data_IF_707056287659
#
_entry.id   IF_707056287659
#
_cell.length_a   1.000
_cell.length_b   1.000
_cell.length_c   1.000
_cell.angle_alpha   90.00
_cell.angle_beta   90.00
_cell.angle_gamma   90.00
#
_symmetry.space_group_name_H-M   'P 1'
#
loop_
_entity.id
_entity.type
_entity.pdbx_description
1 polymer ?
#
# COMPACT_ATOMS: atom_id res chain seq x y z
N UNK A 1 25.19 -18.43 -1.02
CA UNK A 1 25.24 -17.01 -1.46
C UNK A 1 24.11 -16.59 -3.17
N UNK A 2 24.20 -17.67 -4.30
CA UNK A 2 23.64 -17.74 -5.44
C UNK A 2 22.66 -17.81 -5.40
N UNK A 3 21.38 -17.79 -4.68
CA UNK A 3 19.97 -17.40 -4.66
C UNK A 3 19.39 -15.77 -4.80
N UNK A 4 20.11 -15.62 -3.70
CA UNK A 4 19.82 -13.79 -4.24
C UNK A 4 19.90 -13.20 -5.28
N UNK A 5 21.22 -13.62 -6.05
CA UNK A 5 21.39 -13.27 -7.89
C UNK A 5 19.83 -13.56 -8.62
N UNK A 6 19.77 -15.13 -8.36
CA UNK A 6 18.32 -15.71 -9.24
C UNK A 6 16.98 -14.80 -9.12
N UNK A 7 17.26 -14.40 -7.74
CA UNK A 7 15.70 -13.74 -7.97
C UNK A 7 15.52 -12.10 -8.18
N UNK A 8 16.66 -11.34 -8.15
CA UNK A 8 17.12 -10.04 -9.05
C UNK A 8 16.89 -10.39 -10.21
N UNK A 9 17.21 -11.68 -11.19
CA UNK A 9 17.02 -11.32 -12.68
C UNK A 9 15.88 -11.56 -12.86
N UNK A 10 15.08 -12.14 -12.01
CA UNK A 10 13.60 -12.60 -12.37
C UNK A 10 12.71 -11.13 -11.84
N UNK A 11 13.00 -9.92 -10.63
CA UNK A 11 12.35 -9.39 -10.69
C UNK A 11 12.87 -7.99 -11.81
N UNK A 12 13.68 -7.80 -12.81
CA UNK A 12 14.52 -7.05 -13.46
C UNK A 12 13.71 -7.38 -14.87
N UNK A 13 13.34 -9.15 -15.17
CA UNK A 13 12.77 -9.48 -16.53
C UNK A 13 10.97 -9.04 -16.17
N UNK A 14 10.33 -8.76 -15.10
CA UNK A 14 9.50 -8.44 -14.64
C UNK A 14 8.91 -6.86 -15.10
N UNK A 15 9.94 -6.10 -14.39
CA UNK A 15 10.02 -4.40 -14.29
C UNK A 15 9.84 -4.07 -16.37
N UNK A 16 10.92 -4.73 -16.70
CA UNK A 16 11.11 -4.31 -18.05
C UNK A 16 9.76 -5.30 -18.79
N UNK A 17 9.38 -6.24 -18.31
CA UNK A 17 7.53 -7.02 -19.17
C UNK A 17 6.81 -5.55 -19.40
N UNK A 18 6.63 -5.04 -17.68
CA UNK A 18 5.72 -3.90 -17.38
C UNK A 18 5.94 -2.27 -18.44
N UNK A 19 7.31 -2.42 -18.19
CA UNK A 19 7.73 -1.41 -19.65
C UNK A 19 7.34 -1.26 -20.72
N UNK A 20 7.28 -2.47 -21.26
CA UNK A 20 6.79 -3.13 -22.47
C UNK A 20 5.92 -3.00 -22.57
N UNK A 21 4.59 -2.95 -21.99
CA UNK A 21 3.10 -3.44 -21.97
C UNK A 21 2.40 -2.18 -22.57
N UNK A 22 1.80 -2.46 -23.92
CA UNK A 22 0.87 -1.60 -24.58
C UNK A 22 -0.48 -1.21 -23.87
N UNK A 23 -0.52 -0.36 -22.83
CA UNK A 23 -1.63 0.06 -22.24
C UNK A 23 -2.37 1.07 -23.13
N UNK A 24 -2.00 1.45 -24.48
CA UNK A 24 -2.90 2.26 -25.34
C UNK A 24 -3.53 1.46 -26.11
N UNK A 25 -3.15 0.16 -26.14
CA UNK A 25 -4.14 -0.78 -27.21
C UNK A 25 -5.02 -1.30 -26.61
N UNK A 26 -4.52 -1.80 -25.40
CA UNK A 26 -5.30 -2.42 -24.34
C UNK A 26 -7.30 -1.80 -24.28
N UNK A 27 -8.09 -2.16 -25.09
CA UNK A 27 -9.45 -1.30 -24.68
C UNK A 27 -9.96 -1.27 -23.36
N UNK A 28 -9.78 -2.62 -22.09
CA UNK A 28 -9.94 -2.78 -21.12
C UNK A 28 -9.71 -1.87 -19.96
N UNK A 29 -8.14 -1.17 -20.39
CA UNK A 29 -7.27 -0.46 -19.79
C UNK A 29 -7.95 1.05 -20.35
N UNK A 30 -7.76 1.00 -22.00
CA UNK A 30 -8.74 2.66 -22.00
C UNK A 30 -10.29 2.65 -21.57
N UNK A 31 -11.17 2.22 -21.81
CA UNK A 31 -12.28 1.69 -21.26
C UNK A 31 -12.22 1.95 -19.81
N UNK A 32 -11.81 1.17 -18.77
CA UNK A 32 -11.53 2.06 -17.60
C UNK A 32 -11.16 3.54 -17.31
N UNK A 33 -9.72 4.07 -17.69
CA UNK A 33 -9.56 5.50 -17.96
C UNK A 33 -10.63 6.29 -18.27
N UNK A 34 -12.06 5.80 -19.38
CA UNK A 34 -12.17 6.82 -19.32
C UNK A 34 -13.73 7.08 -18.52
N UNK A 35 -14.13 5.80 -17.35
CA UNK A 35 -14.86 5.93 -16.47
C UNK A 35 -14.13 6.54 -15.15
N UNK A 36 -13.03 6.60 -14.59
CA UNK A 36 -12.37 6.95 -13.42
C UNK A 36 -12.48 8.89 -14.39
N UNK A 37 -12.46 9.67 -13.06
CA UNK A 37 -11.68 11.22 -13.54
C UNK A 37 -10.67 11.33 -14.14
N UNK A 38 -10.00 12.06 -15.02
CA UNK A 38 -8.76 11.84 -15.20
C UNK A 38 -7.75 11.82 -14.91
N UNK A 39 -6.81 11.30 -14.20
CA UNK A 39 -5.68 11.02 -13.57
C UNK A 39 -4.67 12.45 -13.37
N UNK A 40 -5.02 12.93 -12.46
CA UNK A 40 -4.17 14.29 -11.95
C UNK A 40 -2.45 14.82 -11.82
N UNK A 41 -2.47 13.30 -11.71
CA UNK A 41 -0.75 13.27 -11.29
C UNK A 41 -0.44 12.11 -12.71
N UNK A 42 1.11 12.28 -12.86
CA UNK A 42 2.17 11.11 -13.28
C UNK A 42 1.69 9.96 -12.43
N UNK A 43 2.00 9.97 -11.17
CA UNK A 43 2.53 9.24 -10.38
C UNK A 43 0.89 8.39 -10.09
N UNK A 44 -0.48 9.05 -10.04
CA UNK A 44 -1.93 8.29 -10.34
C UNK A 44 -1.69 7.44 -11.45
N UNK A 45 -1.35 7.91 -12.84
CA UNK A 45 -1.63 7.31 -13.84
C UNK A 45 -0.27 5.78 -13.64
N UNK A 46 0.32 6.13 -13.01
CA UNK A 46 1.62 4.77 -12.97
C UNK A 46 1.03 3.62 -11.62
N UNK A 47 0.15 4.19 -10.81
CA UNK A 47 -0.51 2.98 -9.90
C UNK A 47 -1.66 3.17 -10.41
N UNK A 48 -2.60 3.09 -11.19
CA UNK A 48 -3.78 2.89 -11.97
C UNK A 48 -3.00 1.80 -12.71
N UNK A 49 -1.64 1.95 -14.20
CA UNK A 49 -0.91 0.97 -14.54
C UNK A 49 -0.95 0.04 -14.09
N UNK A 50 -0.25 -0.11 -12.51
CA UNK A 50 -0.05 -0.99 -11.66
C UNK A 50 -0.98 -2.03 -11.30
N UNK A 51 -1.93 -1.18 -10.82
CA UNK A 51 -2.97 -2.03 -10.39
C UNK A 51 -3.77 -2.62 -11.45
N UNK A 52 -4.00 -2.38 -12.58
CA UNK A 52 -4.29 -2.64 -14.09
C UNK A 52 -3.83 -4.25 -14.29
N UNK A 53 -2.25 -3.84 -14.62
CA UNK A 53 -1.20 -5.14 -14.43
C UNK A 53 -1.44 -6.34 -13.61
N UNK A 54 -1.26 -5.41 -12.16
CA UNK A 54 -1.18 -6.92 -10.34
C UNK A 54 -2.53 -7.60 -10.95
N UNK A 55 -3.56 -6.72 -11.55
CA UNK A 55 -5.13 -7.52 -11.65
C UNK A 55 -5.45 -8.46 -12.92
N UNK A 56 -4.93 -8.20 -14.28
CA UNK A 56 -4.64 -8.98 -15.14
C UNK A 56 -3.82 -9.66 -16.08
N UNK A 57 -2.41 -9.36 -16.06
CA UNK A 57 -1.27 -9.76 -16.29
C UNK A 57 -0.41 -10.70 -14.99
N UNK A 58 0.35 -9.95 -14.30
CA UNK A 58 1.02 -10.88 -13.16
C UNK A 58 1.35 -9.27 -11.93
N UNK A 59 1.77 -10.04 -10.92
CA UNK A 59 1.56 -9.05 -9.83
C UNK A 59 3.27 -8.71 -9.72
N UNK A 60 3.35 -7.01 -9.37
CA UNK A 60 4.59 -6.65 -9.41
C UNK A 60 4.43 -5.38 -8.28
N UNK A 61 5.52 -4.65 -7.59
CA UNK A 61 5.27 -3.93 -6.93
C UNK A 61 6.12 -2.50 -7.26
N UNK A 62 5.07 -1.28 -6.94
CA UNK A 62 5.33 -0.05 -6.94
C UNK A 62 6.80 0.78 -6.60
N UNK A 63 6.96 0.33 -5.57
CA UNK A 63 8.37 0.87 -4.90
C UNK A 63 9.33 0.18 -5.70
N UNK A 64 9.31 -1.33 -5.85
CA UNK A 64 10.69 -1.89 -6.34
C UNK A 64 10.53 -1.90 -8.16
N UNK A 65 9.72 -0.93 -8.62
CA UNK A 65 9.36 -0.35 -10.33
C UNK A 65 10.10 0.95 -9.68
N UNK A 66 9.63 1.62 -8.95
CA UNK A 66 10.49 3.14 -8.76
C UNK A 66 11.99 3.14 -8.27
N UNK A 67 12.22 1.67 -7.97
CA UNK A 67 13.33 1.87 -7.36
C UNK A 67 14.35 1.48 -8.94
N UNK A 68 14.03 0.37 -9.51
CA UNK A 68 14.24 0.23 -10.94
C UNK A 68 14.53 1.37 -11.73
N UNK A 69 13.50 1.59 -12.05
CA UNK A 69 14.03 3.34 -12.58
C UNK A 69 14.51 4.06 -12.16
N UNK A 70 14.99 4.10 -10.80
CA UNK A 70 15.76 5.41 -10.19
C UNK A 70 17.34 4.72 -9.90
N UNK A 71 17.45 3.48 -10.66
CA UNK A 71 18.59 3.22 -11.34
C UNK A 71 19.25 3.76 -12.35
N UNK A 72 20.72 3.96 -12.08
CA UNK A 72 21.35 5.16 -13.68
C UNK A 72 21.04 3.71 -14.54
N UNK A 73 20.90 3.75 -15.62
CA UNK A 73 20.50 2.54 -16.94
C UNK A 73 21.80 2.39 -17.44
N UNK A 74 22.63 1.04 -17.42
CA UNK A 74 24.04 0.65 -17.68
C UNK A 74 23.78 0.63 -19.34
N UNK A 75 22.78 1.06 -20.21
CA UNK A 75 22.46 1.06 -21.47
C UNK A 75 22.75 2.08 -22.31
N UNK A 76 22.48 3.42 -21.91
CA UNK A 76 22.88 4.46 -22.51
C UNK A 76 24.14 5.77 -22.56
N UNK A 77 25.33 5.24 -22.84
CA UNK A 77 26.50 6.36 -23.58
C UNK A 77 26.38 7.51 -23.99
N UNK A 78 25.56 8.18 -24.41
CA UNK A 78 25.87 9.48 -24.97
C UNK A 78 25.40 10.56 -24.68
N UNK A 79 25.64 11.96 -23.99
CA UNK A 79 24.80 13.04 -23.97
C UNK A 79 23.75 13.06 -23.22
N UNK A 80 23.52 14.32 -22.14
CA UNK A 80 24.80 15.56 -21.98
C UNK A 80 25.08 15.83 -20.52
N UNK A 81 26.19 16.24 -20.21
CA UNK A 81 27.33 16.58 -19.24
C UNK A 81 27.38 18.06 -18.85
N UNK A 82 27.05 18.65 -17.75
CA UNK A 82 27.85 19.93 -17.45
C UNK A 82 27.09 21.15 -17.21
N UNK A 83 26.26 21.66 -16.86
CA UNK A 83 26.18 22.98 -16.10
C UNK A 83 24.86 23.32 -15.50
N UNK A 84 24.56 23.65 -14.32
CA UNK A 84 25.71 24.49 -13.02
C UNK A 84 24.34 23.84 -12.16
N UNK A 85 25.42 23.53 -10.35
CA UNK A 85 26.24 24.17 -9.97
C UNK A 85 25.64 25.71 -8.60
N UNK A 86 25.19 24.98 -7.52
CA UNK A 86 25.48 25.62 -6.54
C UNK A 86 24.71 26.58 -5.92
N UNK A 87 24.28 27.16 -4.63
CA UNK A 87 24.82 26.22 -3.45
C UNK A 87 23.56 25.79 -2.59
N UNK A 88 23.34 26.10 -1.22
CA UNK A 88 24.18 27.08 -0.35
C UNK A 88 24.20 27.04 1.51
N UNK A 89 24.24 27.12 2.27
CA UNK A 89 23.62 27.19 3.26
C UNK A 89 22.73 27.54 4.33
N UNK A 90 22.04 27.28 5.45
CA UNK A 90 20.90 27.83 6.56
C UNK A 90 20.58 27.24 7.99
N UNK A 91 21.24 27.63 8.58
CA UNK A 91 21.44 26.72 9.97
C UNK A 91 20.49 27.97 10.56
N UNK A 92 19.40 27.33 11.28
CA UNK A 92 18.67 28.20 12.76
C UNK A 92 18.43 27.36 13.71
N UNK A 93 18.97 27.20 15.02
CA UNK A 93 18.12 27.14 16.27
C UNK A 93 17.29 27.53 16.94
N UNK A 94 16.64 26.55 17.87
CA UNK A 94 15.69 27.57 18.43
C UNK A 94 14.95 26.32 19.18
N UNK A 95 15.40 26.01 20.86
CA UNK A 95 14.81 24.94 21.83
C UNK A 95 13.85 25.56 22.31
N UNK A 96 12.43 24.14 22.94
CA UNK A 96 12.01 24.56 23.68
C UNK A 96 11.88 23.24 24.84
N UNK A 97 11.98 22.99 25.69
CA UNK A 97 11.70 22.43 26.77
C UNK A 97 10.64 22.67 27.21
N UNK A 98 9.76 21.32 27.60
CA UNK A 98 8.98 21.01 28.89
C UNK A 98 8.51 19.95 29.24
N UNK A 99 8.70 19.14 30.34
CA UNK A 99 7.80 17.60 30.42
C UNK A 99 7.50 17.83 31.44
N UNK A 100 5.76 17.63 31.34
CA UNK A 100 4.82 17.55 32.63
C UNK A 100 4.25 16.19 32.20
N UNK A 101 4.16 15.26 32.95
CA UNK A 101 3.00 14.00 33.54
C UNK A 101 2.44 15.07 34.52
N UNK A 102 1.37 15.12 34.92
CA UNK A 102 0.19 13.69 34.96
C UNK A 102 -0.99 13.85 35.39
N UNK A 103 -2.09 12.79 34.79
CA UNK A 103 -3.51 12.99 35.64
C UNK A 103 -4.65 14.42 35.34
N UNK A 104 -5.25 14.36 34.08
CA UNK A 104 -6.86 13.82 34.77
C UNK A 104 -7.45 13.79 33.46
N UNK A 105 -8.62 12.81 33.50
CA UNK A 105 -10.38 12.56 32.63
C UNK A 105 -9.99 12.17 31.41
N UNK A 106 -10.38 11.23 31.37
CA UNK A 106 -10.80 10.54 30.05
C UNK A 106 -11.95 10.74 29.10
N UNK A 107 -12.13 11.31 28.78
CA UNK A 107 -13.17 11.47 27.39
C UNK A 107 -12.77 12.28 26.18
N UNK A 108 -11.25 12.64 25.92
CA UNK A 108 -11.46 13.78 25.02
C UNK A 108 -10.08 13.36 24.10
N UNK A 109 -10.06 11.91 23.84
CA UNK A 109 -8.91 11.08 23.00
C UNK A 109 -9.24 11.61 21.81
N UNK A 110 -8.23 12.86 21.04
CA UNK A 110 -7.74 13.15 19.93
C UNK A 110 -7.87 11.96 18.98
N UNK A 111 -8.30 12.59 17.50
CA UNK A 111 -7.73 11.64 16.08
C UNK A 111 -6.66 11.73 15.99
N UNK A 112 -5.61 11.38 16.43
CA UNK A 112 -3.99 11.42 16.47
C UNK A 112 -3.98 10.05 15.50
N UNK A 113 -3.37 10.73 14.40
CA UNK A 113 -3.13 9.31 13.54
C UNK A 113 -2.22 8.67 14.18
N UNK A 114 -2.05 7.30 14.59
CA UNK A 114 -1.09 6.59 15.15
C UNK A 114 -0.38 6.03 13.27
N UNK A 115 0.80 5.64 13.97
CA UNK A 115 1.71 4.96 12.70
C UNK A 115 1.58 3.26 12.91
N UNK A 116 0.97 2.52 12.00
CA UNK A 116 1.21 1.46 12.21
C UNK A 116 2.01 0.43 13.06
N UNK A 117 3.47 0.89 13.16
CA UNK A 117 4.64 0.69 13.95
C UNK A 117 4.15 1.02 15.57
N UNK A 118 3.55 2.12 15.87
CA UNK A 118 3.03 2.45 16.75
C UNK A 118 1.95 1.72 17.31
N UNK A 119 0.89 1.31 16.83
CA UNK A 119 -0.11 0.68 17.02
C UNK A 119 0.09 -0.99 17.04
N UNK A 120 1.35 -1.88 16.62
CA UNK A 120 2.27 -2.34 17.13
C UNK A 120 3.02 -2.76 18.41
N UNK A 121 3.35 -1.87 18.75
CA UNK A 121 3.89 -1.54 20.06
C UNK A 121 2.91 -1.75 20.92
N UNK A 122 1.87 -1.43 20.94
CA UNK A 122 0.67 -1.04 21.59
C UNK A 122 0.53 -2.27 22.15
N UNK A 123 -0.25 -2.88 21.18
CA UNK A 123 -0.53 -4.48 21.12
C UNK A 123 0.23 -5.27 21.41
N UNK A 124 1.60 -5.38 21.51
CA UNK A 124 2.35 -6.60 22.35
C UNK A 124 2.16 -5.94 23.38
N UNK A 125 2.37 -4.36 23.90
CA UNK A 125 2.55 -3.92 25.65
C UNK A 125 1.41 -4.72 26.13
N UNK A 126 0.02 -4.83 25.39
CA UNK A 126 -1.21 -4.96 26.15
C UNK A 126 -2.11 -3.25 26.55
N UNK A 127 -1.33 -2.39 25.38
CA UNK A 127 -1.97 -1.30 26.13
C UNK A 127 -3.43 -1.08 25.41
N UNK A 128 -4.53 0.28 25.70
CA UNK A 128 -5.15 0.51 24.90
C UNK A 128 -5.15 1.02 23.17
N UNK A 129 -5.66 0.59 22.40
CA UNK A 129 -5.65 1.80 20.96
C UNK A 129 -6.80 2.59 21.01
N UNK A 130 -6.24 3.94 20.88
CA UNK A 130 -7.05 5.42 20.77
C UNK A 130 -8.14 4.66 19.27
N UNK A 131 -9.45 5.33 20.11
CA UNK A 131 -10.37 5.01 19.26
C UNK A 131 -11.01 3.80 18.96
N UNK A 132 -10.74 2.69 19.32
CA UNK A 132 -10.88 1.56 19.52
C UNK A 132 -12.55 1.05 20.83
N UNK A 133 -13.37 1.08 20.11
CA UNK A 133 -14.78 1.03 21.06
C UNK A 133 -14.99 -0.24 21.80
N UNK A 134 -14.62 -0.57 23.15
CA UNK A 134 -14.90 -1.66 23.38
C UNK A 134 -16.12 -2.14 23.54
N UNK A 135 -16.75 -2.95 22.93
CA UNK A 135 -18.11 -3.81 23.24
C UNK A 135 -18.75 -4.70 23.37
N UNK A 136 -19.52 -4.96 24.91
CA UNK A 136 -19.21 -5.79 25.54
C UNK A 136 -20.20 -6.76 25.03
N UNK A 137 -19.81 -7.57 24.30
CA UNK A 137 -19.68 -8.77 23.52
C UNK A 137 -19.96 -10.41 24.74
N UNK A 138 -20.79 -10.49 25.34
CA UNK A 138 -21.49 -11.88 26.07
C UNK A 138 -21.45 -12.76 25.25
N UNK A 139 -20.34 -13.91 25.38
CA UNK A 139 -20.79 -15.53 24.62
C UNK A 139 -22.21 -15.49 24.98
N UNK A 140 -22.96 -15.95 23.79
CA UNK A 140 -23.77 -16.69 23.50
C UNK A 140 -23.83 -18.12 23.50
N UNK A 141 -23.64 -18.72 24.74
CA UNK A 141 -23.94 -19.98 25.64
C UNK A 141 -25.18 -20.54 25.44
N UNK A 142 -25.69 -20.55 23.98
CA UNK A 142 -27.02 -21.55 23.68
C UNK A 142 -26.65 -22.35 22.71
N UNK A 143 -27.46 -23.19 22.94
CA UNK A 143 -27.82 -24.44 21.81
C UNK A 143 -27.94 -23.92 20.58
N UNK A 144 -27.37 -24.68 19.58
CA UNK A 144 -27.74 -23.76 18.49
C UNK A 144 -29.32 -24.03 17.84
N UNK A 145 -30.29 -23.28 17.14
CA UNK A 145 -31.32 -23.63 16.82
C UNK A 145 -31.62 -24.61 15.68
N UNK A 146 -32.31 -25.49 16.22
CA UNK A 146 -32.22 -26.60 15.19
C UNK A 146 -33.53 -26.42 13.85
N UNK A 147 -32.75 -26.41 12.79
CA UNK A 147 -33.57 -26.12 11.45
C UNK A 147 -35.00 -26.65 11.50
N UNK A 148 -36.00 -25.90 11.11
CA UNK A 148 -36.98 -26.62 10.56
C UNK A 148 -37.26 -26.78 9.59
N UNK A 149 -36.36 -25.62 8.34
CA UNK A 149 -36.43 -25.85 7.23
C UNK A 149 -36.33 -27.06 6.08
N UNK A 150 -37.47 -27.58 5.55
CA UNK A 150 -37.12 -28.70 4.87
C UNK A 150 -35.89 -28.26 3.46
N UNK A 151 -35.54 -29.73 3.47
CA UNK A 151 -34.99 -30.03 2.03
C UNK A 151 -35.30 -29.65 0.99
N UNK A 152 -35.24 -28.98 -0.01
CA UNK A 152 -35.57 -28.79 -1.32
C UNK A 152 -34.63 -29.59 -2.35
N UNK A 153 -35.26 -30.78 -2.50
CA UNK A 153 -34.69 -31.53 -3.11
C UNK A 153 -34.13 -30.87 -4.99
N UNK A 154 -33.30 -31.46 -5.32
CA UNK A 154 -32.73 -31.00 -6.89
C UNK A 154 -33.29 -31.30 -7.80
N UNK A 155 -33.57 -31.19 -8.78
CA UNK A 155 -34.50 -31.36 -10.00
C UNK A 155 -34.27 -33.00 -10.37
N UNK A 156 -32.96 -33.36 -9.94
CA UNK A 156 -32.72 -35.05 -10.60
C UNK A 156 -32.63 -35.68 -9.43
N UNK A 157 -33.09 -35.69 -8.06
CA UNK A 157 -33.43 -36.22 -6.71
C UNK A 157 -34.30 -36.71 -7.03
N UNK A 158 -34.76 -37.32 -8.26
CA UNK A 158 -35.90 -38.40 -8.14
C UNK A 158 -35.75 -39.99 -8.03
#
# INVERSE_FOLDING_TARGET
MFQRLSCFRVMESLYRRFDSYDFSSDARFQDGLKKINTPASKDDLLKLKIFFYNRFVEPIHLSGYKEWCALPDRSHQVAEEMRRVQDDTGTSDSEKVILSQIDMEADLAQNTQLSFAEVFRMIQAGEEIPGLQKLDIKPCNRLPTSSQMTRKLKPWEK
#
